data_IF_490238370814
#
_entry.id   IF_490238370814
#
_cell.length_a   1.000
_cell.length_b   1.000
_cell.length_c   1.000
_cell.angle_alpha   90.00
_cell.angle_beta   90.00
_cell.angle_gamma   90.00
#
_symmetry.space_group_name_H-M   'P 1'
#
loop_
_entity.id
_entity.type
_entity.pdbx_description
1 polymer ?
#
# COMPACT_ATOMS: atom_id res chain seq x y z
N UNK A 1 -0.67 17.22 -2.85
CA UNK A 1 -1.20 16.29 -2.13
C UNK A 1 -0.57 14.89 -2.19
N UNK A 2 0.26 14.11 -1.19
CA UNK A 2 0.65 12.23 -1.51
C UNK A 2 -0.63 11.57 -0.58
N UNK A 3 -1.16 11.18 -1.48
CA UNK A 3 -2.27 10.15 -1.07
C UNK A 3 -2.12 8.55 -1.65
N UNK A 4 -2.27 7.96 -0.71
CA UNK A 4 -2.05 6.43 -1.17
C UNK A 4 -3.36 5.29 -0.60
N UNK A 5 -3.32 4.44 -1.31
CA UNK A 5 -4.39 3.09 -1.77
C UNK A 5 -3.81 1.99 -0.90
N UNK A 6 -4.50 1.55 0.13
CA UNK A 6 -3.93 0.91 1.18
C UNK A 6 -4.85 -0.37 0.60
N UNK A 7 -4.74 -1.49 1.22
CA UNK A 7 -5.05 -2.87 1.69
C UNK A 7 -4.83 -3.78 0.85
N UNK A 8 -4.79 -5.55 1.78
CA UNK A 8 -4.70 -6.57 1.46
C UNK A 8 -4.76 -6.76 -0.20
N UNK A 9 -4.26 -7.93 -0.62
CA UNK A 9 -4.68 -8.17 -2.33
C UNK A 9 -6.16 -9.16 -2.02
N UNK A 10 -6.23 -8.51 -3.23
CA UNK A 10 -7.94 -8.74 -3.51
C UNK A 10 -8.93 -7.53 -2.90
N UNK A 11 -8.28 -6.43 -2.25
CA UNK A 11 -9.33 -5.27 -1.67
C UNK A 11 -9.86 -4.23 -2.69
N UNK A 12 -9.65 -5.07 -4.52
CA UNK A 12 -10.28 -3.93 -5.51
C UNK A 12 -9.39 -2.53 -5.19
N UNK A 13 -8.39 -2.23 -4.87
CA UNK A 13 -7.46 -1.07 -5.61
C UNK A 13 -6.80 -0.69 -6.82
N UNK A 14 -6.92 -1.89 -7.69
CA UNK A 14 -6.52 -1.73 -9.06
C UNK A 14 -7.81 -1.56 -9.40
N UNK A 15 -8.96 -1.53 -8.96
CA UNK A 15 -10.06 -1.14 -9.86
C UNK A 15 -10.09 0.37 -9.14
N UNK A 16 -10.08 0.83 -8.49
CA UNK A 16 -10.38 1.98 -7.46
C UNK A 16 -9.53 2.81 -8.84
N UNK A 17 -8.01 2.69 -8.46
CA UNK A 17 -7.16 3.47 -8.78
C UNK A 17 -7.20 3.27 -10.80
N UNK A 18 -7.70 2.74 -11.27
CA UNK A 18 -8.10 2.94 -12.73
C UNK A 18 -9.58 3.70 -12.93
N UNK A 19 -10.48 4.03 -12.04
CA UNK A 19 -11.42 5.15 -12.32
C UNK A 19 -10.65 5.89 -11.23
N UNK A 20 -9.81 6.62 -10.65
CA UNK A 20 -9.21 7.69 -10.68
C UNK A 20 -8.04 8.28 -11.75
N UNK A 21 -8.00 7.81 -12.29
CA UNK A 21 -7.10 7.84 -13.26
C UNK A 21 -7.92 8.28 -14.48
N UNK A 22 -8.66 8.11 -14.46
CA UNK A 22 -9.86 8.58 -15.42
C UNK A 22 -10.47 9.83 -15.12
N UNK A 23 -10.36 10.20 -13.57
CA UNK A 23 -11.03 11.20 -13.06
C UNK A 23 -9.60 12.54 -12.93
N UNK A 24 -8.71 12.01 -12.26
CA UNK A 24 -7.58 12.76 -12.00
C UNK A 24 -6.41 12.87 -12.66
N UNK A 25 -6.82 13.62 -13.93
CA UNK A 25 -5.69 13.66 -15.33
C UNK A 25 -4.32 13.81 -15.09
N UNK A 26 -4.40 15.30 -14.15
CA UNK A 26 -3.44 15.79 -13.83
C UNK A 26 -2.36 15.42 -12.68
N UNK A 27 -2.98 14.33 -11.63
CA UNK A 27 -2.60 13.20 -11.08
C UNK A 27 -1.49 12.13 -11.28
N UNK A 28 -0.22 12.19 -10.33
CA UNK A 28 0.24 11.33 -10.66
C UNK A 28 0.10 10.26 -10.35
N UNK A 29 0.40 9.10 -10.88
CA UNK A 29 -0.24 7.63 -9.94
C UNK A 29 1.43 6.70 -10.07
N UNK A 30 1.45 6.31 -8.67
CA UNK A 30 2.26 5.62 -9.25
C UNK A 30 2.10 4.05 -7.73
N UNK A 31 3.37 3.40 -7.39
CA UNK A 31 2.86 2.28 -6.70
C UNK A 31 4.52 1.59 -5.95
N UNK A 32 4.30 1.45 -5.03
CA UNK A 32 5.38 0.64 -4.28
C UNK A 32 5.08 -0.67 -4.00
N UNK A 33 6.36 -1.97 -4.35
CA UNK A 33 7.29 -1.56 -4.75
C UNK A 33 7.21 -0.98 -6.06
N UNK A 34 8.81 -0.37 -6.94
CA UNK A 34 8.57 -0.68 -8.57
C UNK A 34 8.07 0.71 -9.30
N UNK A 35 7.95 1.88 -8.46
CA UNK A 35 7.22 3.13 -9.08
C UNK A 35 8.27 3.42 -10.04
N UNK A 36 10.08 3.33 -9.38
CA UNK A 36 11.17 4.07 -10.17
C UNK A 36 12.07 3.00 -11.11
N UNK A 37 12.75 3.62 -11.86
CA UNK A 37 13.73 2.74 -12.30
C UNK A 37 14.51 1.73 -11.59
N UNK A 38 14.80 2.20 -10.27
CA UNK A 38 16.02 1.36 -9.15
C UNK A 38 14.92 0.68 -8.72
N UNK A 39 13.62 1.44 -8.33
CA UNK A 39 12.22 0.25 -7.76
C UNK A 39 11.66 -0.88 -8.82
N UNK A 40 11.81 -0.73 -9.81
CA UNK A 40 11.49 -1.87 -10.63
C UNK A 40 12.20 -2.88 -11.20
N UNK A 41 14.10 -2.75 -10.78
CA UNK A 41 14.74 -3.65 -10.60
C UNK A 41 14.53 -4.73 -9.37
N UNK A 42 14.23 -3.65 -7.94
CA UNK A 42 14.25 -4.18 -6.62
C UNK A 42 12.89 -5.17 -6.23
N UNK A 43 11.95 -4.79 -7.26
CA UNK A 43 10.69 -5.41 -7.02
C UNK A 43 10.76 -6.86 -7.87
N UNK A 44 11.78 -6.88 -8.90
CA UNK A 44 11.49 -8.09 -9.60
C UNK A 44 13.27 -8.98 -8.88
N UNK A 45 14.15 -8.48 -8.03
CA UNK A 45 14.64 -9.42 -7.26
C UNK A 45 13.60 -10.10 -6.11
N UNK A 46 12.74 -8.71 -5.18
CA UNK A 46 11.73 -9.45 -4.59
C UNK A 46 10.76 -10.52 -4.88
N UNK A 47 10.02 -10.28 -5.86
CA UNK A 47 9.21 -11.54 -6.65
C UNK A 47 10.08 -12.51 -7.33
N UNK A 48 10.78 -12.68 -7.94
CA UNK A 48 11.88 -13.62 -8.05
C UNK A 48 12.20 -14.65 -6.63
N UNK A 49 12.01 -14.00 -5.40
CA UNK A 49 12.49 -14.62 -4.74
C UNK A 49 14.13 -15.07 -4.32
N UNK A 50 14.74 -13.64 -4.83
CA UNK A 50 16.54 -14.00 -4.92
C UNK A 50 16.88 -13.70 -3.42
N UNK A 51 16.26 -12.88 -2.91
CA UNK A 51 16.90 -12.53 -1.25
C UNK A 51 16.14 -13.70 -0.35
N UNK A 52 17.10 -14.49 -0.11
CA UNK A 52 17.38 -15.65 0.63
C UNK A 52 17.24 -15.49 1.80
N UNK A 53 17.92 -14.07 2.80
CA UNK A 53 17.48 -13.34 3.93
C UNK A 53 15.86 -12.63 4.05
N UNK A 54 14.91 -12.90 5.34
CA UNK A 54 13.87 -11.75 5.33
C UNK A 54 14.46 -10.76 5.65
N UNK A 55 16.04 -10.51 6.35
CA UNK A 55 16.20 -9.07 6.47
C UNK A 55 16.27 -8.71 4.81
N UNK A 56 17.15 -8.99 4.55
CA UNK A 56 18.09 -8.78 3.27
C UNK A 56 16.22 -8.23 2.46
N UNK A 57 15.33 -8.85 1.72
CA UNK A 57 13.83 -8.48 1.23
C UNK A 57 13.56 -7.46 2.03
N UNK A 58 13.63 -7.35 3.06
CA UNK A 58 13.33 -6.08 3.89
C UNK A 58 14.04 -4.98 3.39
N UNK A 59 15.73 -4.91 3.22
CA UNK A 59 16.39 -3.75 3.08
C UNK A 59 16.10 -3.35 1.32
N UNK A 60 15.50 -4.38 0.93
CA UNK A 60 15.32 -4.18 -0.79
C UNK A 60 13.97 -3.05 -0.79
N UNK A 61 12.82 -3.66 -0.12
CA UNK A 61 11.79 -2.81 0.27
C UNK A 61 12.11 -1.31 0.83
N UNK A 62 12.94 -1.11 1.85
CA UNK A 62 12.99 0.00 2.35
C UNK A 62 13.66 1.18 0.70
N UNK A 63 15.01 0.68 0.48
CA UNK A 63 15.68 1.10 -0.57
C UNK A 63 14.90 1.07 -1.96
N UNK A 64 13.69 0.66 -1.86
CA UNK A 64 12.43 1.43 -3.56
C UNK A 64 12.03 2.21 -2.10
N UNK A 65 11.83 2.28 -1.75
CA UNK A 65 10.67 3.38 -0.96
C UNK A 65 11.56 4.90 -0.85
N UNK A 66 12.70 4.23 -0.22
CA UNK A 66 13.74 5.47 -0.70
C UNK A 66 13.82 6.47 -2.01
N UNK A 67 13.80 5.32 -2.47
CA UNK A 67 14.11 6.04 -4.01
C UNK A 67 12.86 6.67 -4.57
N UNK A 68 11.76 6.18 -4.00
CA UNK A 68 10.47 6.21 -4.50
C UNK A 68 10.07 7.69 -3.88
N UNK A 69 10.20 8.12 -2.86
CA UNK A 69 10.17 9.37 -2.09
C UNK A 69 11.41 10.22 -2.83
N UNK A 70 12.37 9.82 -3.11
CA UNK A 70 13.05 11.27 -3.72
C UNK A 70 13.00 11.45 -5.03
N UNK A 71 12.52 10.45 -5.85
CA UNK A 71 12.14 10.69 -7.10
C UNK A 71 11.01 10.94 -7.64
N UNK A 72 10.08 10.82 -6.85
CA UNK A 72 8.52 10.96 -7.61
C UNK A 72 7.72 11.76 -6.97
N UNK A 73 7.84 12.08 -4.80
CA UNK A 73 6.96 12.45 -4.26
C UNK A 73 7.97 13.69 -4.11
N UNK A 74 8.81 13.64 -3.76
CA UNK A 74 9.72 15.29 -3.46
C UNK A 74 10.07 15.74 -4.86
N UNK A 75 10.20 15.28 -5.97
CA UNK A 75 10.01 16.12 -7.42
C UNK A 75 8.49 16.51 -7.77
N UNK A 76 7.49 16.21 -7.55
CA UNK A 76 6.40 16.29 -7.14
C UNK A 76 5.29 17.24 -6.44
N UNK A 77 5.84 17.45 -5.26
CA UNK A 77 5.62 17.91 -4.19
C UNK A 77 4.31 19.08 -4.10
N UNK A 78 4.45 19.99 -5.50
CA UNK A 78 3.33 20.65 -5.63
C UNK A 78 2.34 20.24 -6.85
N UNK A 79 2.45 18.80 -6.54
CA UNK A 79 1.26 18.28 -7.63
C UNK A 79 0.35 17.39 -6.60
N UNK A 80 -0.57 16.67 -7.22
CA UNK A 80 -1.56 15.47 -6.67
C UNK A 80 -0.65 14.07 -7.02
N UNK A 81 0.26 13.18 -6.22
CA UNK A 81 -0.06 11.87 -6.34
C UNK A 81 -0.10 11.02 -5.63
N UNK A 82 -0.59 9.84 -6.45
CA UNK A 82 -1.48 9.06 -6.11
C UNK A 82 -1.23 7.72 -5.92
N UNK A 83 -0.58 6.65 -4.83
CA UNK A 83 0.25 5.66 -4.99
C UNK A 83 -0.88 4.44 -4.87
N UNK A 84 -0.76 3.59 -5.47
CA UNK A 84 -0.65 1.91 -5.05
C UNK A 84 0.00 1.24 -3.79
N UNK A 85 -0.17 1.51 -2.75
CA UNK A 85 0.80 1.04 -1.19
C UNK A 85 1.75 2.09 -0.92
N UNK A 86 2.28 2.03 0.06
CA UNK A 86 3.32 2.55 0.67
C UNK A 86 4.07 1.93 2.10
N UNK A 87 4.55 2.57 2.68
CA UNK A 87 5.22 2.54 4.03
C UNK A 87 3.96 1.53 4.70
N UNK A 88 2.91 1.69 4.83
CA UNK A 88 2.17 0.86 5.79
C UNK A 88 1.63 0.07 5.23
N UNK A 89 1.93 -0.52 3.99
CA UNK A 89 1.96 -2.14 3.08
C UNK A 89 3.43 -2.76 3.74
N UNK A 90 4.14 -1.47 3.88
CA UNK A 90 6.13 -2.03 3.68
C UNK A 90 6.07 -3.01 5.28
N UNK A 91 5.41 -1.81 6.18
CA UNK A 91 5.42 -2.38 7.36
C UNK A 91 4.67 -3.30 8.01
N UNK A 92 3.42 -3.38 7.17
CA UNK A 92 2.40 -4.72 7.67
C UNK A 92 2.97 -6.00 7.29
N UNK A 93 3.14 -6.18 5.88
CA UNK A 93 3.79 -7.11 5.36
C UNK A 93 5.02 -7.74 6.18
N UNK A 94 5.87 -6.50 6.83
CA UNK A 94 6.81 -7.32 7.05
C UNK A 94 6.10 -7.84 8.94
N UNK A 95 5.71 -8.84 9.20
CA UNK A 95 4.95 -9.10 10.20
C UNK A 95 6.14 -10.43 11.02
N UNK A 96 7.62 -10.57 10.70
CA UNK A 96 7.84 -11.10 11.14
C UNK A 96 9.18 -10.21 11.99
N UNK A 97 8.81 -9.06 12.20
CA UNK A 97 9.69 -7.99 13.11
C UNK A 97 8.54 -7.05 13.82
N UNK A 98 9.09 -7.08 14.55
CA UNK A 98 8.60 -6.00 15.48
C UNK A 98 7.77 -4.52 15.00
N UNK A 99 6.65 -4.28 15.09
CA UNK A 99 5.87 -3.42 14.64
C UNK A 99 6.30 -1.72 14.43
N UNK A 100 7.27 -1.70 15.99
CA UNK A 100 7.92 -0.04 16.51
C UNK A 100 9.37 -0.07 15.46
N UNK A 101 9.72 -0.91 15.80
CA UNK A 101 10.89 -1.48 14.71
C UNK A 101 11.03 -0.66 13.55
N UNK A 102 9.80 -1.36 12.67
CA UNK A 102 9.64 -1.42 11.44
C UNK A 102 9.05 0.16 10.96
N UNK A 103 8.27 0.36 11.95
CA UNK A 103 7.60 2.08 11.76
C UNK A 103 9.10 3.09 12.03
N UNK A 104 10.23 2.73 12.81
CA UNK A 104 10.97 3.69 12.99
C UNK A 104 12.04 3.27 11.73
N UNK A 105 12.39 2.30 10.84
CA UNK A 105 13.26 2.06 10.04
C UNK A 105 12.79 2.06 8.56
N UNK A 106 11.33 2.35 8.44
CA UNK A 106 10.15 2.80 7.44
C UNK A 106 10.51 4.40 7.80
N UNK A 107 10.13 5.31 8.93
CA UNK A 107 10.55 7.02 8.54
C UNK A 107 11.96 7.26 8.06
N UNK A 108 12.96 6.48 8.69
CA UNK A 108 14.24 6.81 8.47
C UNK A 108 14.33 6.37 6.52
N UNK A 109 13.60 5.81 6.02
CA UNK A 109 13.80 5.16 4.93
C UNK A 109 12.99 6.49 3.76
N UNK A 110 12.28 6.85 4.59
CA UNK A 110 11.17 7.94 3.96
C UNK A 110 11.40 9.31 4.29
N UNK A 111 12.55 9.42 4.90
CA UNK A 111 13.05 10.99 5.39
C UNK A 111 11.80 11.66 6.39
N UNK A 112 11.39 10.77 7.29
CA UNK A 112 9.98 11.19 7.55
C UNK A 112 8.73 11.69 6.45
N UNK A 113 9.11 11.81 5.79
CA UNK A 113 8.10 11.91 4.57
C UNK A 113 6.55 11.13 4.51
N UNK A 114 5.76 11.42 5.06
CA UNK A 114 4.09 10.36 5.05
C UNK A 114 3.75 11.11 4.16
N UNK A 115 2.15 10.02 4.10
CA UNK A 115 1.24 10.12 3.21
C UNK A 115 0.00 11.29 3.57
N UNK A 116 -0.39 12.41 2.89
CA UNK A 116 -0.94 12.99 3.29
C UNK A 116 -2.80 12.61 3.74
N UNK A 117 -2.90 11.82 2.93
CA UNK A 117 -4.10 11.24 2.73
C UNK A 117 -4.20 9.68 2.37
N UNK A 118 -4.81 8.38 3.82
CA UNK A 118 -4.45 7.24 3.47
C UNK A 118 -5.93 6.55 3.84
N UNK A 119 -6.41 5.98 2.07
CA UNK A 119 -7.29 5.27 2.11
C UNK A 119 -7.22 3.72 2.45
N UNK A 120 -7.62 3.11 3.63
CA UNK A 120 -7.12 1.59 3.51
C UNK A 120 -8.84 0.96 2.64
N UNK A 121 -8.32 0.11 1.93
CA UNK A 121 -9.86 -1.02 2.00
C UNK A 121 -9.89 -1.78 2.63
N UNK A 122 -11.36 -2.21 3.38
CA UNK A 122 -11.23 -3.55 4.45
C UNK A 122 -11.37 -4.47 4.04
N UNK A 123 -11.63 -5.72 4.18
CA UNK A 123 -12.60 -6.98 3.37
C UNK A 123 -12.93 -6.97 5.14
N UNK A 124 -14.04 -8.06 5.34
CA UNK A 124 -14.27 -8.66 6.47
C UNK A 124 -13.90 -10.52 5.80
N UNK A 125 -13.72 -11.50 7.09
CA UNK A 125 -13.23 -12.15 7.32
C UNK A 125 -14.07 -13.34 5.73
N UNK A 126 -15.43 -13.31 5.51
CA UNK A 126 -16.30 -13.93 4.76
C UNK A 126 -16.12 -13.29 3.65
N UNK A 127 -16.27 -11.93 2.88
CA UNK A 127 -16.01 -11.38 1.66
C UNK A 127 -14.16 -11.67 1.17
N UNK A 128 -13.43 -11.73 2.18
CA UNK A 128 -11.67 -12.44 1.53
C UNK A 128 -12.09 -13.71 1.08
N UNK A 129 -12.35 -14.12 1.99
CA UNK A 129 -12.90 -15.65 1.34
C UNK A 129 -13.54 -16.19 0.22
N UNK A 130 -14.98 -15.17 -0.35
CA UNK A 130 -15.44 -15.23 -1.48
C UNK A 130 -14.36 -14.88 -2.54
N UNK A 131 -13.53 -13.74 -2.26
CA UNK A 131 -12.84 -13.11 -3.17
C UNK A 131 -12.05 -13.75 -3.69
N UNK A 132 -10.80 -14.78 -2.41
CA UNK A 132 -10.00 -15.88 -2.96
C UNK A 132 -10.39 -17.30 -3.45
N UNK A 133 -11.52 -17.20 -3.33
CA UNK A 133 -12.00 -18.73 -4.29
C UNK A 133 -12.30 -18.56 -5.32
N UNK A 134 -12.58 -17.67 -5.82
CA UNK A 134 -12.50 -17.03 -7.36
C UNK A 134 -11.19 -16.56 -8.05
N UNK A 135 -10.46 -16.65 -7.47
CA UNK A 135 -9.06 -16.32 -8.07
C UNK A 135 -8.12 -17.65 -7.94
N UNK A 136 -7.01 -17.83 -8.81
CA UNK A 136 -5.58 -18.24 -9.03
C UNK A 136 -5.21 -17.64 -7.69
N UNK A 137 -4.87 -18.32 -6.46
CA UNK A 137 -3.72 -18.09 -5.77
C UNK A 137 -2.53 -17.92 -5.65
N UNK A 138 -1.94 -16.73 -5.72
CA UNK A 138 -0.26 -16.90 -5.57
C UNK A 138 0.16 -17.30 -4.01
N UNK A 139 1.44 -17.04 -4.21
CA UNK A 139 2.04 -17.64 -2.73
C UNK A 139 1.99 -16.92 -1.81
N UNK A 140 1.59 -15.34 -1.87
CA UNK A 140 1.08 -14.74 -0.15
C UNK A 140 -0.35 -15.07 0.13
N UNK A 141 -1.54 -15.38 -0.98
CA UNK A 141 -2.94 -15.53 -0.68
C UNK A 141 -2.81 -16.82 -0.34
N UNK A 142 -1.84 -18.30 -0.79
CA UNK A 142 -1.64 -19.25 -0.35
C UNK A 142 -1.60 -19.39 1.28
N UNK A 143 -1.31 -18.18 1.84
CA UNK A 143 -0.35 -18.42 3.41
C UNK A 143 -1.99 -18.13 4.12
N UNK A 144 -3.18 -17.98 3.57
CA UNK A 144 -4.28 -17.87 4.05
C UNK A 144 -5.39 -16.65 4.63
N UNK A 145 -6.04 -17.12 4.81
CA UNK A 145 -7.12 -15.84 5.47
C UNK A 145 -6.62 -14.98 6.86
N UNK A 146 -6.25 -15.80 7.31
CA UNK A 146 -5.81 -15.30 9.06
C UNK A 146 -4.98 -14.59 8.80
N UNK A 147 -4.09 -14.78 7.91
CA UNK A 147 -2.75 -14.40 7.52
C UNK A 147 -2.92 -12.88 6.86
N UNK A 148 -4.04 -12.89 6.09
CA UNK A 148 -4.03 -11.72 5.11
C UNK A 148 -4.53 -10.94 6.45
N UNK A 149 -5.76 -11.03 7.00
CA UNK A 149 -6.44 -10.85 8.16
C UNK A 149 -6.04 -10.05 9.46
N UNK A 150 -4.66 -10.40 9.34
CA UNK A 150 -3.65 -9.80 10.45
C UNK A 150 -2.70 -8.54 9.68
N UNK A 151 -2.62 -8.62 8.72
CA UNK A 151 -1.56 -7.88 7.67
C UNK A 151 -2.94 -6.97 7.74
N UNK A 152 -3.94 -6.68 7.43
CA UNK A 152 -4.75 -5.99 7.18
C UNK A 152 -5.07 -5.59 8.34
N UNK A 153 -5.07 -5.57 9.84
CA UNK A 153 -5.06 -5.13 11.24
C UNK A 153 -3.89 -4.59 11.34
N UNK A 154 -2.28 -5.22 10.91
CA UNK A 154 -1.37 -4.35 11.12
C UNK A 154 -1.09 -3.43 10.38
N UNK A 155 -1.73 -3.23 9.10
CA UNK A 155 -2.15 -1.83 8.39
C UNK A 155 -2.95 -0.74 9.22
N UNK A 156 -4.45 -0.97 9.89
CA UNK A 156 -4.78 -0.04 10.44
C UNK A 156 -4.06 0.12 12.15
N UNK A 157 -3.51 -0.51 12.70
CA UNK A 157 -2.59 0.03 13.30
C UNK A 157 -1.68 0.75 13.29
N UNK A 158 -0.88 0.39 12.36
CA UNK A 158 0.32 1.26 11.77
C UNK A 158 -0.11 2.92 11.41
N UNK A 159 -0.94 2.89 10.32
CA UNK A 159 -2.22 4.24 10.19
C UNK A 159 -2.11 4.80 12.08
N UNK A 160 -3.01 4.49 12.91
CA UNK A 160 -2.95 5.05 14.23
C UNK A 160 -1.86 5.39 15.04
N UNK A 161 -1.04 4.39 15.00
CA UNK A 161 0.10 4.40 15.83
C UNK A 161 0.77 5.69 14.78
N UNK A 162 0.85 6.34 13.73
CA UNK A 162 1.83 7.38 12.84
C UNK A 162 0.66 8.44 12.76
N UNK A 163 -0.56 8.40 13.42
CA UNK A 163 -1.50 9.33 13.73
C UNK A 163 -1.60 10.28 12.22
N UNK A 164 -2.05 9.20 11.40
CA UNK A 164 -1.49 9.69 9.88
C UNK A 164 -3.56 10.02 9.41
N UNK A 165 -4.02 11.04 9.04
CA UNK A 165 -4.91 11.02 7.99
C UNK A 165 -5.43 10.27 7.41
N UNK A 166 -6.49 9.68 7.33
CA UNK A 166 -7.39 8.61 7.01
C UNK A 166 -8.69 7.73 6.94
N UNK A 167 -9.01 7.29 6.05
CA UNK A 167 -10.26 6.85 5.85
C UNK A 167 -10.21 5.21 5.77
N UNK A 168 -10.90 4.44 6.04
CA UNK A 168 -11.59 2.92 6.44
C UNK A 168 -12.62 2.85 5.56
N UNK A 169 -12.57 2.03 4.37
CA UNK A 169 -13.42 2.02 3.41
C UNK A 169 -14.21 0.18 3.13
N UNK A 170 -15.29 -0.15 3.64
CA UNK A 170 -15.80 -1.52 3.44
C UNK A 170 -15.82 -1.80 2.23
N UNK A 171 -14.65 -2.54 1.17
CA UNK A 171 -14.77 -3.05 0.42
C UNK A 171 -15.84 -4.16 -0.52
N UNK A 172 -16.51 -4.19 0.59
CA UNK A 172 -17.89 -5.08 0.02
C UNK A 172 -18.87 -4.33 -0.43
N UNK A 173 -19.12 -3.31 -0.27
CA UNK A 173 -19.74 -1.99 -1.09
C UNK A 173 -19.33 -2.36 -2.79
N UNK A 174 -20.75 -1.18 -3.29
CA UNK A 174 -20.36 -1.29 -4.62
C UNK A 174 -19.22 -0.30 -5.15
N UNK A 175 -18.86 -0.79 -6.56
CA UNK A 175 -17.73 -0.44 -7.07
C UNK A 175 -17.79 1.81 -6.54
N UNK A 176 -18.70 2.10 -7.48
CA UNK A 176 -18.87 3.55 -7.46
C UNK A 176 -19.21 4.11 -6.06
N UNK A 177 -19.68 3.31 -5.37
CA UNK A 177 -19.85 4.02 -4.05
C UNK A 177 -18.75 4.32 -3.24
N UNK A 178 -17.75 3.09 -2.93
CA UNK A 178 -15.71 3.40 -2.64
C UNK A 178 -15.76 4.16 -3.49
N UNK A 179 -15.39 4.41 -4.85
CA UNK A 179 -15.10 5.38 -5.52
C UNK A 179 -15.55 7.13 -5.19
N UNK A 180 -16.34 6.94 -4.52
CA UNK A 180 -17.27 8.16 -4.42
C UNK A 180 -17.08 8.83 -3.23
N UNK A 181 -16.19 7.89 -2.09
CA UNK A 181 -15.74 7.97 -0.02
C UNK A 181 -14.53 8.73 -0.81
N UNK A 182 -13.70 7.55 -1.95
CA UNK A 182 -12.26 8.33 -2.10
C UNK A 182 -12.55 9.27 -2.24
N UNK A 183 -12.96 10.05 -3.26
CA UNK A 183 -13.23 10.97 -3.81
C UNK A 183 -13.51 12.46 -2.89
N UNK A 184 -15.16 12.39 -1.90
CA UNK A 184 -15.04 12.87 -0.83
C UNK A 184 -14.02 13.54 -0.06
N UNK A 185 -13.10 12.25 0.64
CA UNK A 185 -12.01 12.38 1.01
C UNK A 185 -10.42 13.13 0.70
N UNK A 186 -10.85 12.46 -0.80
CA UNK A 186 -9.22 13.40 -1.35
C UNK A 186 -9.92 14.66 -1.45
N UNK A 187 -10.46 15.69 -1.76
CA UNK A 187 -11.20 16.89 -1.65
C UNK A 187 -11.72 17.74 -0.66
N UNK A 188 -11.06 17.60 0.55
CA UNK A 188 -11.10 17.38 2.17
C UNK A 188 -9.93 18.42 2.19
#
# INVERSE_FOLDING_TARGET
>A
MYAVIEGIDTAGKSTQLELLQNKYKDAIFTKEPGGTNIGSKLRSMVLNGEAKSKIAEMFLFLADRAEHIEELILENKDKTVISDRSLISGIAYASNFELDKMIELNLFATNDILPTHVILLELTPHELKDRLSKKENDSIELRGINYLLNIQNRMKETVKKLNLNHIFIDASLPIEEIEKQIEDFLNE
#
